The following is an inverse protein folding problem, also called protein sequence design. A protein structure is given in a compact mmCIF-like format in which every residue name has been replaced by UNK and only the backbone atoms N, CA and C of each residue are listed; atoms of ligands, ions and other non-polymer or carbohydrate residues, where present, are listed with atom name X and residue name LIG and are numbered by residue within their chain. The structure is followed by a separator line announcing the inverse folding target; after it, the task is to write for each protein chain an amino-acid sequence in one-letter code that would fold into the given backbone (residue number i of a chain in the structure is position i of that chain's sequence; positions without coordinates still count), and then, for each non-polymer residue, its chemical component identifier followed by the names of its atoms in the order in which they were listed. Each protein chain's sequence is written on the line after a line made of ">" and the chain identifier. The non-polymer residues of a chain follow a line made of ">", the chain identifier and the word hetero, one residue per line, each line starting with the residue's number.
data_IF_417706974887
#
_entry.id   IF_417706974887
#
_cell.length_a   1.000
_cell.length_b   1.000
_cell.length_c   1.000
_cell.angle_alpha   90.00
_cell.angle_beta   90.00
_cell.angle_gamma   90.00
#
_symmetry.space_group_name_H-M   'P 1'
#
loop_
_entity.id
_entity.type
_entity.pdbx_description
1 polymer ?
#
# COMPACT_ATOMS: atom_id res chain seq x y z
N UNK A 1 57.47 -6.46 37.28
CA UNK A 1 57.10 -5.86 36.32
C UNK A 1 56.53 -6.51 34.63
N UNK A 2 55.14 -6.70 35.33
CA UNK A 2 54.02 -5.44 34.24
C UNK A 2 54.10 -5.98 32.52
N UNK A 3 53.20 -6.29 32.19
CA UNK A 3 51.84 -5.77 32.22
C UNK A 3 50.63 -6.57 31.09
N UNK A 4 49.27 -7.01 31.46
CA UNK A 4 48.07 -7.05 30.96
C UNK A 4 47.55 -6.47 29.72
N UNK A 5 47.61 -7.12 28.78
CA UNK A 5 46.17 -6.41 27.73
C UNK A 5 45.70 -7.35 27.20
N UNK A 6 44.10 -7.73 27.55
CA UNK A 6 42.88 -7.82 27.09
C UNK A 6 42.76 -6.57 26.11
N UNK A 7 42.28 -6.84 25.14
CA UNK A 7 41.54 -5.97 24.01
C UNK A 7 40.94 -7.11 23.13
N UNK A 8 39.74 -7.86 23.04
CA UNK A 8 38.18 -7.26 23.33
C UNK A 8 38.03 -6.27 21.99
N UNK A 9 37.38 -7.09 21.03
CA UNK A 9 36.85 -6.06 19.77
C UNK A 9 35.72 -7.05 19.58
N UNK A 10 35.01 -6.44 20.66
CA UNK A 10 33.12 -7.12 19.93
C UNK A 10 32.88 -6.80 18.78
N UNK A 11 32.23 -7.98 17.94
CA UNK A 11 31.45 -7.85 17.15
C UNK A 11 30.08 -6.79 17.51
N UNK A 12 29.76 -5.80 17.23
CA UNK A 12 28.53 -5.02 17.14
C UNK A 12 27.68 -5.43 16.82
N UNK A 13 27.00 -6.47 17.62
CA UNK A 13 26.00 -6.91 17.44
C UNK A 13 24.99 -5.84 17.19
N UNK A 14 24.55 -5.58 15.93
CA UNK A 14 23.65 -4.19 15.27
C UNK A 14 22.11 -4.92 15.55
N UNK A 15 21.36 -4.34 16.64
CA UNK A 15 20.34 -4.83 16.88
C UNK A 15 19.56 -5.64 15.99
N UNK A 16 19.11 -6.52 16.49
CA UNK A 16 18.79 -7.31 15.46
C UNK A 16 16.51 -6.92 15.72
N UNK A 17 16.79 -6.63 14.42
CA UNK A 17 15.50 -6.24 13.86
C UNK A 17 14.04 -7.29 14.42
N UNK A 18 13.45 -6.59 15.54
CA UNK A 18 12.81 -7.54 15.74
C UNK A 18 11.38 -7.93 14.71
N UNK A 19 10.69 -8.64 15.25
CA UNK A 19 9.52 -8.95 14.79
C UNK A 19 8.18 -7.92 14.93
N UNK A 20 8.18 -7.26 16.05
CA UNK A 20 7.35 -5.99 15.80
C UNK A 20 8.37 -4.63 15.15
N UNK A 21 8.98 -4.57 15.44
CA UNK A 21 9.98 -3.59 14.08
C UNK A 21 9.57 -3.63 13.07
N UNK A 22 8.82 -4.96 12.34
CA UNK A 22 8.82 -5.59 10.99
C UNK A 22 7.45 -5.07 10.99
N UNK A 23 7.01 -4.90 12.00
CA UNK A 23 5.05 -4.49 12.05
C UNK A 23 5.07 -3.07 11.73
N UNK A 24 5.69 -2.40 12.95
CA UNK A 24 5.89 -0.97 13.02
C UNK A 24 6.17 -0.14 11.43
N UNK A 25 7.73 -1.39 10.44
CA UNK A 25 8.05 -0.86 9.25
C UNK A 25 6.95 -1.11 8.04
N UNK A 26 6.00 -2.15 8.33
CA UNK A 26 4.91 -2.58 7.75
C UNK A 26 3.89 -1.25 7.52
N UNK A 27 3.30 -0.27 8.84
CA UNK A 27 2.39 0.65 8.92
C UNK A 27 3.01 1.69 8.24
N UNK A 28 4.16 1.89 8.03
CA UNK A 28 4.75 2.84 7.90
C UNK A 28 4.58 2.96 6.20
N UNK A 29 4.65 2.11 5.68
CA UNK A 29 4.41 1.45 3.91
C UNK A 29 3.20 1.48 3.96
N UNK A 30 2.46 1.05 4.55
CA UNK A 30 1.16 1.29 4.53
C UNK A 30 0.28 2.84 4.19
N UNK A 31 0.67 3.40 5.39
CA UNK A 31 0.28 4.95 5.54
C UNK A 31 1.26 5.71 3.62
N UNK A 32 2.06 5.42 3.68
CA UNK A 32 3.01 5.65 2.32
C UNK A 32 2.10 5.53 1.08
N UNK A 33 1.48 4.18 1.00
CA UNK A 33 0.52 3.75 0.19
C UNK A 33 -0.75 4.38 -0.08
N UNK A 34 -1.21 4.56 1.43
CA UNK A 34 -2.70 5.50 1.32
C UNK A 34 -2.27 7.10 0.78
N UNK A 35 -0.86 7.96 1.26
CA UNK A 35 -0.65 9.04 0.40
C UNK A 35 -0.93 8.83 -1.06
N UNK A 36 -0.21 7.74 -1.63
CA UNK A 36 0.12 7.76 -2.93
C UNK A 36 -1.33 7.93 -3.64
N UNK A 37 -1.78 6.88 -3.06
CA UNK A 37 -3.61 6.68 -3.55
C UNK A 37 -4.58 8.36 -3.59
N UNK A 38 -4.16 9.36 -2.69
CA UNK A 38 -4.54 10.43 -2.59
C UNK A 38 -4.09 11.49 -3.27
N UNK A 39 -2.72 11.51 -3.76
CA UNK A 39 -1.88 12.18 -4.48
C UNK A 39 -2.42 11.81 -6.07
N UNK A 40 -2.63 10.16 -6.62
CA UNK A 40 -3.50 9.75 -7.58
C UNK A 40 -4.27 10.40 -7.95
N UNK A 41 -5.69 10.19 -7.20
CA UNK A 41 -6.63 11.10 -6.77
C UNK A 41 -6.48 12.76 -7.02
N UNK A 42 -5.63 13.44 -6.40
CA UNK A 42 -5.84 14.85 -6.77
C UNK A 42 -5.04 14.76 -8.38
N UNK A 43 -4.35 14.60 -8.41
CA UNK A 43 -3.98 14.13 -10.00
C UNK A 43 -4.82 14.27 -10.74
N UNK A 44 -5.50 12.76 -10.61
CA UNK A 44 -7.10 12.72 -12.17
C UNK A 44 -8.01 13.52 -12.07
N UNK A 45 -8.12 14.23 -10.75
CA UNK A 45 -8.93 15.09 -10.87
C UNK A 45 -8.50 16.39 -11.55
N UNK A 46 -7.26 16.76 -11.54
CA UNK A 46 -6.54 18.29 -12.22
C UNK A 46 -6.82 18.08 -13.80
N UNK A 47 -6.13 16.34 -14.05
CA UNK A 47 -6.55 16.56 -15.36
C UNK A 47 -7.92 15.84 -15.94
N UNK A 48 -8.79 15.85 -15.33
CA UNK A 48 -10.35 15.93 -15.46
C UNK A 48 -10.55 17.50 -15.94
N UNK A 49 -9.87 18.54 -15.33
CA UNK A 49 -10.42 19.76 -15.43
C UNK A 49 -9.30 20.61 -16.71
N UNK A 50 -7.85 20.04 -16.94
CA UNK A 50 -6.92 20.74 -17.88
C UNK A 50 -6.64 19.94 -18.60
N UNK A 51 -6.80 18.85 -19.02
CA UNK A 51 -6.82 17.76 -19.97
C UNK A 51 -5.42 17.44 -20.25
N UNK A 52 -4.45 17.90 -19.35
CA UNK A 52 -3.01 17.96 -20.02
C UNK A 52 -2.67 16.07 -19.74
N UNK A 53 -2.52 15.46 -20.69
CA UNK A 53 -2.55 13.91 -20.37
C UNK A 53 -0.63 13.69 -20.52
N UNK A 54 0.23 14.60 -21.00
CA UNK A 54 1.49 14.44 -20.78
C UNK A 54 1.46 15.04 -19.54
N UNK A 55 1.02 15.40 -18.69
CA UNK A 55 1.38 15.71 -17.07
C UNK A 55 1.06 14.43 -16.76
N UNK A 56 -0.30 13.93 -16.95
CA UNK A 56 -0.86 12.63 -16.40
C UNK A 56 -0.40 11.62 -16.46
N UNK A 57 0.23 11.45 -17.75
CA UNK A 57 1.11 10.40 -17.91
C UNK A 57 2.14 10.44 -17.30
N UNK A 58 2.71 11.37 -17.27
CA UNK A 58 3.92 11.59 -15.93
C UNK A 58 3.83 11.24 -15.02
N UNK A 59 2.95 11.38 -14.37
CA UNK A 59 2.43 11.46 -13.12
C UNK A 59 1.86 9.69 -12.60
N UNK A 60 1.49 9.29 -13.45
CA UNK A 60 0.98 7.78 -13.52
C UNK A 60 2.28 7.09 -13.40
N UNK A 61 3.20 7.16 -14.08
CA UNK A 61 4.85 6.54 -13.77
C UNK A 61 4.86 6.49 -12.97
N UNK A 62 5.14 7.60 -12.07
CA UNK A 62 5.56 8.23 -11.14
C UNK A 62 5.48 7.36 -9.89
N UNK A 63 3.86 7.28 -10.01
CA UNK A 63 3.31 6.86 -8.39
C UNK A 63 2.94 5.22 -9.20
N UNK A 64 2.90 4.57 -9.77
CA UNK A 64 3.30 3.54 -10.33
C UNK A 64 3.94 2.63 -9.71
N UNK A 65 5.88 3.52 -9.69
CA UNK A 65 7.24 2.87 -9.59
C UNK A 65 6.62 3.08 -7.76
N UNK A 66 6.49 4.13 -7.32
CA UNK A 66 6.17 4.19 -5.63
C UNK A 66 5.36 2.97 -5.17
N UNK A 67 4.11 2.56 -6.07
CA UNK A 67 3.13 1.59 -6.00
C UNK A 67 4.01 0.12 -5.67
N UNK A 68 5.02 -0.03 -7.04
CA UNK A 68 5.90 -1.19 -6.93
C UNK A 68 7.00 -1.51 -5.64
N UNK A 69 7.74 -0.22 -5.46
CA UNK A 69 8.59 -0.11 -4.32
C UNK A 69 8.33 -0.67 -2.95
N UNK A 70 7.00 0.18 -2.51
CA UNK A 70 5.95 -0.05 -1.43
C UNK A 70 5.52 -1.59 -1.69
N UNK A 71 5.57 -2.08 -2.76
CA UNK A 71 4.90 -3.45 -2.68
C UNK A 71 5.92 -4.19 -2.41
N UNK A 72 7.04 -4.04 -3.29
CA UNK A 72 8.66 -5.08 -3.01
C UNK A 72 9.09 -5.33 -1.71
N UNK A 73 9.18 -4.11 -1.04
CA UNK A 73 9.21 -3.79 0.82
C UNK A 73 8.53 -4.23 1.34
N UNK A 74 7.10 -4.57 1.38
CA UNK A 74 6.54 -5.51 2.38
C UNK A 74 6.32 -6.87 1.45
N UNK A 75 6.53 -7.56 0.71
CA UNK A 75 6.99 -8.66 0.48
C UNK A 75 8.36 -9.10 1.37
N UNK A 76 9.15 -8.11 1.90
CA UNK A 76 10.15 -8.36 2.54
C UNK A 76 9.78 -8.48 3.84
N UNK A 77 9.47 -7.73 3.99
CA UNK A 77 8.82 -7.89 5.60
C UNK A 77 7.40 -9.30 5.79
N UNK A 78 7.07 -9.52 5.03
CA UNK A 78 6.10 -10.76 5.01
C UNK A 78 6.99 -11.51 5.36
N UNK A 79 8.18 -12.04 4.06
CA UNK A 79 8.83 -13.07 4.11
C UNK A 79 9.88 -13.54 5.92
N UNK A 80 10.70 -11.81 5.84
CA UNK A 80 11.36 -11.98 7.36
C UNK A 80 10.36 -12.65 8.70
N UNK A 81 9.44 -12.09 8.77
CA UNK A 81 8.03 -12.45 9.16
C UNK A 81 7.69 -13.92 9.77
N UNK A 82 7.81 -14.31 8.14
CA UNK A 82 7.61 -15.97 8.20
C UNK A 82 8.79 -16.69 8.42
N UNK A 83 9.82 -16.24 8.38
CA UNK A 83 11.07 -17.16 8.46
C UNK A 83 11.31 -16.92 10.29
N UNK A 84 10.57 -15.54 10.63
CA UNK A 84 11.05 -15.49 12.27
C UNK A 84 9.62 -16.71 12.94
N UNK A 85 8.81 -17.26 12.05
CA UNK A 85 7.87 -17.23 12.73
C UNK A 85 6.79 -17.43 13.18
N UNK A 86 6.57 -15.88 12.59
CA UNK A 86 5.07 -15.22 12.71
C UNK A 86 4.44 -15.38 11.40
N UNK A 87 4.18 -16.52 11.15
CA UNK A 87 3.21 -17.13 10.19
C UNK A 87 2.00 -16.03 10.43
N UNK A 88 0.70 -16.01 11.14
CA UNK A 88 -0.46 -15.47 11.34
C UNK A 88 0.12 -13.62 11.10
N UNK A 89 1.06 -13.27 11.45
CA UNK A 89 1.52 -11.72 11.34
C UNK A 89 1.41 -12.09 9.45
N UNK A 90 2.23 -12.30 8.82
CA UNK A 90 2.92 -12.83 7.55
C UNK A 90 1.75 -13.20 6.78
N UNK A 91 0.36 -13.90 7.12
CA UNK A 91 -0.89 -14.10 6.56
C UNK A 91 -1.36 -12.79 5.91
N UNK A 92 -2.13 -11.89 7.66
CA UNK A 92 -2.41 -10.54 7.72
C UNK A 92 -2.13 -9.84 6.45
N UNK A 93 -0.69 -9.46 6.84
CA UNK A 93 -0.02 -8.92 5.21
C UNK A 93 -0.18 -9.44 4.09
N UNK A 94 -0.50 -10.62 3.93
CA UNK A 94 -0.49 -11.17 2.37
C UNK A 94 -1.96 -10.52 2.24
N UNK A 95 -3.07 -10.81 3.37
CA UNK A 95 -4.04 -10.42 3.04
C UNK A 95 -4.30 -8.64 2.35
N UNK A 96 -3.91 -8.13 3.31
CA UNK A 96 -3.91 -6.82 2.80
C UNK A 96 -3.23 -6.43 1.71
N UNK A 97 -2.12 -7.11 1.00
CA UNK A 97 -1.56 -7.10 -0.17
C UNK A 97 -2.70 -7.30 -1.25
N UNK A 98 -3.01 -8.65 -1.28
CA UNK A 98 -4.27 -8.88 -2.17
C UNK A 98 -5.41 -7.73 -2.44
N UNK A 99 -6.19 -7.81 -1.05
CA UNK A 99 -6.99 -6.46 -1.19
C UNK A 99 -6.01 -5.31 -1.75
N UNK A 100 -5.22 -4.59 -1.20
CA UNK A 100 -4.22 -3.61 -2.22
C UNK A 100 -4.20 -3.30 -3.94
N UNK A 101 -4.04 -5.09 -4.04
CA UNK A 101 -3.33 -5.38 -5.67
C UNK A 101 -4.94 -5.26 -6.14
N UNK A 102 -6.44 -5.41 -5.84
CA UNK A 102 -7.62 -5.56 -6.47
C UNK A 102 -8.66 -3.76 -6.04
N UNK A 103 -7.49 -2.90 -5.02
CA UNK A 103 -8.14 -1.80 -4.75
C UNK A 103 -7.48 -1.08 -5.97
N UNK A 104 -5.96 -1.14 -6.40
CA UNK A 104 -5.37 -0.81 -7.31
C UNK A 104 -5.90 -0.48 -8.72
N UNK A 105 -6.54 -1.84 -9.27
CA UNK A 105 -7.39 -2.45 -10.52
C UNK A 105 -8.42 -2.31 -10.55
N UNK A 106 -9.09 -1.85 -9.44
CA UNK A 106 -10.57 -0.88 -9.76
C UNK A 106 -10.48 0.57 -9.88
N UNK A 107 -9.23 1.31 -9.18
CA UNK A 107 -8.83 2.70 -9.13
C UNK A 107 -8.29 2.85 -10.43
N UNK A 108 -7.81 2.42 -11.38
CA UNK A 108 -7.09 1.90 -12.51
C UNK A 108 -8.33 2.11 -13.60
N UNK A 109 -9.39 1.41 -13.35
CA UNK A 109 -10.48 0.79 -14.65
C UNK A 109 -11.49 2.06 -13.93
N UNK A 110 -11.93 2.36 -13.23
CA UNK A 110 -12.56 3.84 -12.83
C UNK A 110 -12.11 4.93 -13.64
N UNK A 111 -10.77 5.39 -13.26
CA UNK A 111 -9.51 6.45 -13.99
C UNK A 111 -10.07 6.66 -15.68
N UNK A 112 -9.87 4.87 -15.99
CA UNK A 112 -9.93 4.70 -17.04
C UNK A 112 -11.48 4.94 -18.32
N UNK A 113 -12.77 4.22 -17.35
CA UNK A 113 -13.86 4.48 -17.33
C UNK A 113 -14.38 6.46 -17.22
N UNK A 114 -13.73 6.79 -15.98
CA UNK A 114 -14.02 8.13 -16.25
C UNK A 114 -13.09 8.95 -17.24
N UNK A 115 -12.72 8.60 -17.57
CA UNK A 115 -11.93 9.72 -18.82
C UNK A 115 -12.73 9.25 -20.33
N UNK A 116 -13.38 8.05 -20.75
CA UNK A 116 -14.00 7.97 -22.09
C UNK A 116 -15.19 8.65 -21.81
N UNK A 117 -15.62 8.48 -20.64
CA UNK A 117 -16.90 9.35 -20.09
C UNK A 117 -17.05 11.41 -21.09
N UNK A 118 -15.52 11.73 -20.54
CA UNK A 118 -15.18 12.78 -21.19
C UNK A 118 -15.15 13.35 -22.31
N UNK A 119 -14.47 12.21 -22.63
CA UNK A 119 -14.34 12.08 -24.80
C UNK A 119 -15.73 12.12 -25.22
N UNK A 120 -16.78 11.21 -24.72
CA UNK A 120 -17.72 10.82 -25.59
C UNK A 120 -19.35 10.77 -24.29
N UNK A 121 -19.46 11.81 -24.98
CA UNK A 121 -21.27 12.56 -24.15
C UNK A 121 -21.96 11.52 -24.10
N UNK A 122 -22.25 10.49 -25.02
CA UNK A 122 -23.11 9.60 -25.16
C UNK A 122 -23.09 8.05 -24.35
N UNK A 123 -21.85 8.52 -23.50
CA UNK A 123 -21.47 7.38 -22.53
C UNK A 123 -22.39 7.76 -21.32
N UNK A 124 -22.63 8.71 -21.57
CA UNK A 124 -23.52 9.61 -19.78
C UNK A 124 -24.67 8.51 -19.59
N UNK A 125 -25.45 8.35 -20.54
CA UNK A 125 -26.95 8.23 -20.58
C UNK A 125 -27.01 6.60 -20.33
N UNK A 126 -25.92 6.03 -20.75
CA UNK A 126 -25.61 4.29 -20.69
C UNK A 126 -25.78 3.46 -19.24
N UNK A 127 -27.22 2.90 -19.22
CA UNK A 127 -27.46 2.57 -17.61
C UNK A 127 -26.47 1.52 -17.50
N UNK A 128 -26.03 0.90 -18.56
CA UNK A 128 -24.63 0.17 -18.06
C UNK A 128 -23.35 0.41 -17.80
N UNK A 129 -23.34 1.30 -18.13
CA UNK A 129 -21.72 2.28 -17.53
C UNK A 129 -22.63 2.55 -16.30
N UNK A 130 -23.64 3.51 -15.62
CA UNK A 130 -23.71 3.88 -15.00
C UNK A 130 -23.66 2.93 -13.41
N UNK A 131 -23.98 1.50 -13.85
CA UNK A 131 -24.55 0.05 -12.91
C UNK A 131 -23.01 -0.13 -12.52
N UNK A 132 -21.99 -0.16 -13.77
CA UNK A 132 -20.23 -0.30 -13.30
C UNK A 132 -19.70 0.49 -12.51
N UNK A 133 -20.13 1.72 -12.56
CA UNK A 133 -19.31 2.51 -12.09
C UNK A 133 -19.74 2.33 -10.76
N UNK A 134 -21.51 2.08 -9.58
CA UNK A 134 -21.73 1.81 -8.75
C UNK A 134 -21.17 0.50 -8.12
N UNK A 135 -21.18 -0.40 -8.84
CA UNK A 135 -20.58 -1.79 -8.57
C UNK A 135 -19.29 -1.53 -8.06
N UNK A 136 -18.55 -1.08 -8.77
CA UNK A 136 -17.00 -0.46 -8.59
C UNK A 136 -17.05 -0.30 -7.34
N UNK A 137 -18.15 1.21 -7.24
CA UNK A 137 -17.55 2.14 -5.93
C UNK A 137 -17.82 1.24 -4.54
N UNK A 138 -19.13 0.46 -4.85
CA UNK A 138 -19.29 -0.43 -4.12
C UNK A 138 -18.40 -1.45 -3.25
N UNK A 139 -17.59 -2.21 -4.18
CA UNK A 139 -16.31 -2.66 -4.35
C UNK A 139 -15.21 -2.12 -3.59
N UNK A 140 -15.01 -0.91 -4.21
CA UNK A 140 -13.89 -0.33 -3.12
C UNK A 140 -14.07 0.02 -1.69
N UNK A 141 -15.71 -0.02 -1.56
CA UNK A 141 -15.80 0.55 -0.26
C UNK A 141 -15.36 -0.92 0.75
N UNK A 142 -15.93 -1.82 -0.06
CA UNK A 142 -15.68 -3.12 0.96
C UNK A 142 -14.35 -3.39 1.19
N UNK A 143 -13.54 -3.77 -0.26
CA UNK A 143 -11.76 -3.41 0.07
C UNK A 143 -10.99 -2.89 1.26
N UNK A 144 -11.65 -1.32 1.24
CA UNK A 144 -10.96 -0.31 2.02
C UNK A 144 -11.62 -0.62 3.79
N UNK A 145 -12.71 -1.31 3.94
CA UNK A 145 -13.35 -2.33 5.05
C UNK A 145 -12.07 -3.29 5.44
N UNK A 146 -12.36 -3.97 4.21
CA UNK A 146 -11.12 -5.18 4.03
C UNK A 146 -9.58 -4.78 5.37
N UNK A 147 -9.09 -3.97 4.70
CA UNK A 147 -7.60 -3.26 4.69
C UNK A 147 -7.83 -2.80 5.83
N UNK A 148 -8.78 -2.05 6.38
CA UNK A 148 -8.67 -1.31 7.67
C UNK A 148 -9.10 -2.12 8.77
N UNK A 149 -9.71 -3.12 8.83
CA UNK A 149 -10.22 -3.94 9.53
C UNK A 149 -8.96 -5.11 9.90
N UNK A 150 -7.95 -5.30 9.23
CA UNK A 150 -7.01 -6.06 9.31
C UNK A 150 -5.91 -5.29 10.06
N UNK A 151 -5.96 -3.91 9.52
CA UNK A 151 -4.92 -2.84 9.93
C UNK A 151 -4.79 -2.70 11.32
N UNK A 152 -6.32 -2.56 12.16
CA UNK A 152 -6.90 -2.31 13.27
C UNK A 152 -6.26 -3.66 14.27
N UNK A 153 -6.38 -4.89 13.81
CA UNK A 153 -5.94 -6.02 14.60
C UNK A 153 -4.26 -5.49 14.39
N UNK A 154 -3.42 -5.47 13.38
CA UNK A 154 -1.98 -5.22 13.53
C UNK A 154 -1.47 -4.08 14.41
N UNK A 155 -2.29 -3.14 14.40
CA UNK A 155 -2.46 -2.34 15.47
C UNK A 155 -2.51 -2.32 16.93
N UNK A 156 -3.37 -3.84 17.33
CA UNK A 156 -3.41 -3.85 18.88
C UNK A 156 -2.56 -4.98 19.06
N UNK A 157 -1.69 -5.89 17.91
CA UNK A 157 -0.45 -6.89 18.28
C UNK A 157 0.43 -5.57 18.57
N UNK A 158 0.77 -4.47 17.81
CA UNK A 158 1.41 -3.64 18.08
C UNK A 158 1.69 -3.09 19.59
N UNK A 159 0.57 -2.41 19.90
CA UNK A 159 0.27 -1.91 21.16
C UNK A 159 0.32 -3.09 22.38
N UNK A 160 -0.01 -3.92 22.18
CA UNK A 160 0.30 -5.49 23.57
C UNK A 160 1.38 -5.38 23.52
N UNK A 161 2.35 -5.59 22.49
CA UNK A 161 3.34 -6.80 22.08
C UNK A 161 4.62 -5.48 23.13
N UNK A 162 3.95 -3.83 23.06
CA UNK A 162 4.85 -2.94 23.36
C UNK A 162 4.67 -2.89 25.03
N UNK A 163 3.63 -3.33 25.27
CA UNK A 163 3.45 -3.95 27.26
C UNK A 163 4.18 -4.51 28.00
#
# INVERSE_FOLDING_TARGET
>A
SCNKKKLHGSLEMGDAETALDLLKDFRKRQEQRAKTYAEMGVFFKKYLEDYDLKRYQSLCKAVTTKFQQIGKDILVIEEKLRTAGKVGWASMIRKIQKAEKEKLQLTVKTQVLQTKYIVDRSAKEDPAYQEQLKKGRVRMSEIIEEINDVLEEIKYIIHDGDL
#
